data_IF_532738987528
#
_entry.id   IF_532738987528
#
_cell.length_a   1.000
_cell.length_b   1.000
_cell.length_c   1.000
_cell.angle_alpha   90.00
_cell.angle_beta   90.00
_cell.angle_gamma   90.00
#
_symmetry.space_group_name_H-M   'P 1'
#
loop_
_entity.id
_entity.type
_entity.pdbx_description
1 polymer ?
#
# COMPACT_ATOMS: atom_id res chain seq x y z
N UNK A 1 -4.69 -25.88 67.41
CA UNK A 1 -5.90 -26.27 68.05
C UNK A 1 -7.43 -26.76 66.74
N UNK A 2 -7.39 -27.91 66.76
CA UNK A 2 -8.38 -28.76 65.92
C UNK A 2 -9.74 -27.66 65.60
N UNK A 3 -10.77 -28.45 64.64
CA UNK A 3 -11.85 -28.17 64.86
C UNK A 3 -12.79 -27.45 63.88
N UNK A 4 -12.72 -27.96 62.38
CA UNK A 4 -13.44 -28.85 61.74
C UNK A 4 -15.23 -28.95 61.52
N UNK A 5 -15.59 -28.91 60.17
CA UNK A 5 -17.22 -28.81 59.75
C UNK A 5 -18.00 -27.96 60.61
N UNK A 6 -18.77 -27.62 59.62
CA UNK A 6 -20.46 -28.56 58.84
C UNK A 6 -21.22 -27.12 58.55
N UNK A 7 -21.44 -27.97 56.98
CA UNK A 7 -22.76 -27.83 56.29
C UNK A 7 -23.35 -26.92 55.22
N UNK A 8 -23.38 -27.14 54.08
CA UNK A 8 -23.85 -27.04 53.00
C UNK A 8 -25.36 -27.77 53.30
N UNK A 9 -26.68 -27.85 52.64
CA UNK A 9 -26.47 -26.83 51.62
C UNK A 9 -28.48 -26.68 51.27
N UNK A 10 -28.90 -25.33 50.62
CA UNK A 10 -30.28 -25.53 50.38
C UNK A 10 -30.47 -24.86 48.77
N UNK A 11 -31.28 -25.75 48.14
CA UNK A 11 -31.88 -25.19 47.28
C UNK A 11 -33.14 -25.17 47.40
N UNK A 12 -33.98 -24.30 46.35
CA UNK A 12 -35.28 -23.70 45.86
C UNK A 12 -35.04 -22.42 45.11
N UNK A 13 -35.41 -21.89 44.26
CA UNK A 13 -36.05 -22.89 43.32
C UNK A 13 -36.54 -21.59 41.82
N UNK A 14 -36.35 -21.90 40.95
CA UNK A 14 -36.86 -21.36 39.47
C UNK A 14 -37.78 -19.70 40.06
N UNK A 15 -36.74 -18.94 39.06
CA UNK A 15 -38.10 -17.58 38.41
C UNK A 15 -37.66 -17.49 37.15
N UNK A 16 -38.60 -17.60 36.23
CA UNK A 16 -38.51 -17.16 34.91
C UNK A 16 -38.62 -15.51 35.06
N UNK A 17 -37.52 -14.93 34.46
CA UNK A 17 -37.19 -13.77 34.37
C UNK A 17 -37.97 -13.14 32.39
N UNK A 18 -38.57 -12.74 31.92
CA UNK A 18 -39.09 -12.30 30.41
C UNK A 18 -38.39 -11.54 29.77
N UNK A 19 -37.47 -12.38 28.43
CA UNK A 19 -36.44 -11.81 27.73
C UNK A 19 -37.45 -10.85 26.67
N UNK A 20 -37.26 -9.40 27.28
CA UNK A 20 -37.96 -8.42 26.11
C UNK A 20 -36.82 -8.41 25.08
N UNK A 21 -37.17 -8.69 23.90
CA UNK A 21 -36.55 -8.78 22.69
C UNK A 21 -37.13 -7.07 22.23
N UNK A 22 -36.08 -6.65 22.08
CA UNK A 22 -36.45 -5.37 21.50
C UNK A 22 -35.78 -5.15 20.08
N UNK A 23 -36.50 -5.72 19.16
CA UNK A 23 -36.33 -5.08 17.83
C UNK A 23 -36.04 -3.58 17.44
N UNK A 24 -35.13 -3.16 17.28
CA UNK A 24 -34.69 -1.67 16.75
C UNK A 24 -34.75 -2.17 15.47
N UNK A 25 -35.58 -1.90 14.57
CA UNK A 25 -35.28 -1.82 12.93
C UNK A 25 -34.68 -0.57 13.28
N UNK A 26 -33.23 -0.35 12.22
CA UNK A 26 -32.97 0.73 11.49
C UNK A 26 -33.20 0.23 10.11
N UNK A 27 -33.98 0.94 9.33
CA UNK A 27 -33.67 1.09 7.61
C UNK A 27 -32.99 2.89 7.65
N UNK A 28 -32.18 2.64 6.44
CA UNK A 28 -31.42 4.12 6.18
C UNK A 28 -32.02 4.99 5.71
N UNK A 29 -31.86 6.43 6.45
CA UNK A 29 -32.14 7.27 6.17
C UNK A 29 -30.66 7.83 5.39
N UNK A 30 -30.27 7.35 4.06
CA UNK A 30 -29.39 7.64 3.02
C UNK A 30 -29.99 8.18 1.40
N UNK A 31 -30.63 8.89 1.85
CA UNK A 31 -31.06 9.54 0.50
C UNK A 31 -32.10 10.84 1.26
N UNK A 32 -31.12 12.04 1.25
CA UNK A 32 -31.65 13.20 1.50
C UNK A 32 -30.44 14.25 1.49
N UNK A 33 -29.39 13.96 1.52
CA UNK A 33 -28.12 14.74 1.13
C UNK A 33 -27.66 14.93 -0.51
N UNK A 34 -28.37 15.12 -1.53
CA UNK A 34 -28.25 15.06 -2.93
C UNK A 34 -29.02 16.00 -3.39
N UNK A 35 -30.14 16.72 -2.83
CA UNK A 35 -31.04 17.52 -3.26
C UNK A 35 -31.28 19.29 -2.65
N UNK A 36 -29.14 19.56 -2.20
CA UNK A 36 -29.42 20.89 -1.98
C UNK A 36 -28.35 21.64 -2.93
N UNK A 37 -27.26 21.16 -3.78
CA UNK A 37 -26.27 21.60 -3.90
C UNK A 37 -26.29 22.08 -5.57
N UNK A 38 -27.61 22.06 -6.34
CA UNK A 38 -27.78 22.64 -7.00
C UNK A 38 -29.08 23.30 -7.57
N UNK A 39 -29.02 24.63 -6.43
CA UNK A 39 -29.44 26.06 -6.54
C UNK A 39 -29.51 26.90 -6.44
N UNK A 40 -27.76 27.15 -7.09
CA UNK A 40 -27.38 28.63 -7.08
C UNK A 40 -26.20 28.51 -8.30
N UNK A 41 -26.83 28.43 -9.53
CA UNK A 41 -25.86 29.36 -10.10
C UNK A 41 -27.13 29.40 -11.53
N UNK A 42 -27.64 30.09 -12.31
CA UNK A 42 -28.05 30.52 -13.57
C UNK A 42 -27.65 31.41 -14.17
N UNK A 43 -27.80 31.85 -15.34
CA UNK A 43 -27.07 32.50 -16.08
C UNK A 43 -27.58 33.68 -16.50
N UNK A 44 -26.71 34.68 -16.96
CA UNK A 44 -26.85 36.38 -17.56
C UNK A 44 -25.71 36.78 -17.36
N UNK A 45 -24.91 37.39 -18.44
CA UNK A 45 -25.47 37.86 -20.05
C UNK A 45 -24.59 39.55 -19.93
N UNK A 46 -23.76 39.23 -20.92
CA UNK A 46 -22.49 40.33 -21.05
C UNK A 46 -22.77 41.81 -21.22
N UNK A 47 -22.06 42.93 -21.39
CA UNK A 47 -21.93 42.88 -22.45
C UNK A 47 -19.77 43.78 -22.75
N UNK A 48 -19.63 43.17 -24.06
CA UNK A 48 -18.18 43.70 -24.87
C UNK A 48 -17.82 44.98 -24.57
N UNK A 49 -16.12 44.97 -24.21
CA UNK A 49 -15.33 45.99 -24.97
C UNK A 49 -14.18 45.50 -25.71
N UNK A 50 -14.49 45.72 -26.78
CA UNK A 50 -13.07 45.18 -27.74
C UNK A 50 -11.87 46.07 -27.77
N UNK A 51 -10.59 44.87 -27.70
CA UNK A 51 -9.59 45.95 -28.19
C UNK A 51 -8.17 45.02 -28.77
N UNK A 52 -7.88 45.49 -30.17
CA UNK A 52 -7.48 44.13 -31.42
C UNK A 52 -5.65 44.74 -31.23
N UNK A 53 -5.13 44.06 -31.68
CA UNK A 53 -3.79 44.01 -32.23
C UNK A 53 -2.58 42.51 -32.03
N UNK A 54 -2.18 41.62 -33.01
CA UNK A 54 -1.37 41.87 -33.71
C UNK A 54 -0.41 41.50 -32.43
N UNK A 55 0.49 40.40 -32.83
CA UNK A 55 1.28 40.08 -34.12
C UNK A 55 2.07 38.60 -34.34
N UNK A 56 1.89 38.11 -35.66
CA UNK A 56 3.10 37.18 -36.09
C UNK A 56 3.82 36.03 -35.27
N UNK A 57 4.22 35.02 -35.91
CA UNK A 57 5.15 34.03 -36.29
C UNK A 57 6.60 33.90 -35.38
N UNK A 58 6.62 32.54 -35.18
CA UNK A 58 7.40 31.76 -35.66
C UNK A 58 7.63 30.40 -35.69
N UNK A 59 7.27 29.13 -36.50
CA UNK A 59 7.98 27.73 -36.53
C UNK A 59 8.84 27.91 -36.92
N UNK A 60 9.83 26.81 -36.23
CA UNK A 60 11.04 26.30 -37.21
C UNK A 60 11.99 25.06 -36.36
N UNK A 61 12.03 24.00 -36.92
CA UNK A 61 11.86 22.73 -37.13
C UNK A 61 12.64 21.86 -36.56
N UNK A 62 11.90 20.55 -36.71
CA UNK A 62 12.24 19.29 -36.36
C UNK A 62 13.32 18.91 -37.23
N UNK A 63 14.72 18.39 -36.75
CA UNK A 63 15.33 17.80 -37.27
C UNK A 63 15.86 16.06 -37.16
N UNK A 64 15.12 15.59 -38.49
CA UNK A 64 15.71 13.55 -38.38
C UNK A 64 16.54 13.40 -38.75
N UNK A 65 16.97 12.37 -39.02
CA UNK A 65 18.61 11.65 -38.37
C UNK A 65 18.97 11.33 -40.05
N UNK A 66 20.17 10.98 -39.69
CA UNK A 66 21.35 11.03 -41.27
C UNK A 66 22.05 9.51 -40.64
N UNK A 67 22.90 8.33 -41.55
CA UNK A 67 22.29 6.95 -41.60
C UNK A 67 23.52 5.94 -40.80
N UNK A 68 24.13 4.76 -40.76
CA UNK A 68 24.74 3.76 -41.09
C UNK A 68 25.29 3.60 -42.54
N UNK A 69 26.55 2.95 -42.45
CA UNK A 69 27.02 2.16 -43.49
C UNK A 69 27.33 0.74 -43.24
N UNK A 70 26.20 -0.35 -43.83
CA UNK A 70 26.88 -1.48 -44.12
C UNK A 70 27.49 -1.66 -44.87
N UNK A 71 28.38 -2.36 -45.12
CA UNK A 71 29.28 -2.64 -45.64
C UNK A 71 30.05 -4.17 -45.63
N UNK A 72 29.16 -4.93 -46.58
CA UNK A 72 29.80 -6.29 -46.66
C UNK A 72 30.88 -6.65 -47.62
N UNK A 73 31.84 -7.63 -47.38
CA UNK A 73 32.32 -8.24 -48.42
C UNK A 73 34.07 -8.34 -48.56
N UNK A 74 34.51 -9.44 -47.89
CA UNK A 74 35.17 -10.66 -48.80
C UNK A 74 35.97 -11.12 -48.10
N UNK A 75 36.11 -12.55 -47.79
CA UNK A 75 37.05 -13.42 -47.41
C UNK A 75 38.57 -12.90 -47.94
N UNK A 76 39.38 -13.25 -47.00
CA UNK A 76 40.70 -13.76 -47.58
C UNK A 76 41.24 -14.92 -46.43
N UNK A 77 42.13 -16.20 -46.30
CA UNK A 77 41.91 -17.17 -45.79
C UNK A 77 43.76 -17.09 -45.84
N UNK A 78 44.16 -16.95 -44.07
CA UNK A 78 45.42 -16.77 -43.82
C UNK A 78 45.70 -17.41 -42.72
N UNK A 79 46.24 -18.80 -42.31
CA UNK A 79 46.50 -18.76 -40.97
C UNK A 79 48.20 -18.59 -40.32
N UNK A 80 47.85 -18.08 -38.98
CA UNK A 80 48.88 -18.25 -37.77
C UNK A 80 49.33 -16.29 -37.41
N UNK A 81 48.68 -15.88 -36.42
CA UNK A 81 49.04 -14.74 -35.43
C UNK A 81 48.44 -15.33 -34.48
N UNK A 82 49.11 -15.31 -33.16
CA UNK A 82 48.84 -15.36 -31.60
C UNK A 82 48.85 -14.04 -31.42
N UNK A 83 47.94 -12.91 -31.28
CA UNK A 83 47.38 -11.79 -31.15
C UNK A 83 47.52 -11.80 -29.10
N UNK A 84 48.40 -11.05 -28.77
CA UNK A 84 47.97 -10.92 -27.48
C UNK A 84 46.67 -10.90 -26.33
N UNK A 85 46.77 -11.62 -25.81
CA UNK A 85 45.25 -11.45 -24.55
C UNK A 85 45.08 -10.02 -24.12
N UNK A 86 44.08 -9.10 -24.20
CA UNK A 86 44.13 -7.66 -23.49
C UNK A 86 43.98 -8.47 -22.20
N UNK A 87 44.52 -7.68 -20.95
CA UNK A 87 44.15 -8.01 -19.65
C UNK A 87 43.12 -7.62 -19.44
N UNK A 88 42.03 -8.61 -18.73
CA UNK A 88 41.08 -8.52 -18.32
C UNK A 88 41.22 -7.43 -17.18
N UNK A 89 40.57 -6.47 -16.58
CA UNK A 89 40.68 -5.33 -15.74
C UNK A 89 40.08 -6.25 -14.57
N UNK A 90 40.94 -5.55 -12.98
CA UNK A 90 40.05 -6.37 -12.16
C UNK A 90 38.82 -6.43 -11.72
N UNK A 91 38.26 -7.67 -11.44
CA UNK A 91 36.44 -7.05 -11.19
C UNK A 91 36.48 -6.51 -10.03
N UNK A 92 35.79 -5.72 -9.90
CA UNK A 92 35.24 -4.81 -8.48
C UNK A 92 35.12 -5.64 -7.86
N UNK A 93 35.50 -5.71 -6.34
CA UNK A 93 35.17 -6.25 -5.27
C UNK A 93 33.74 -5.80 -5.07
N UNK A 94 32.86 -7.36 -5.04
CA UNK A 94 31.07 -7.05 -4.71
C UNK A 94 31.18 -6.52 -3.11
N UNK A 95 30.69 -5.39 -2.87
CA UNK A 95 30.69 -5.22 -1.78
C UNK A 95 29.86 -6.50 -0.59
N UNK A 96 30.30 -6.23 0.15
CA UNK A 96 29.47 -7.01 1.38
C UNK A 96 28.12 -7.54 1.04
N UNK A 97 27.89 -8.69 1.04
CA UNK A 97 25.92 -8.69 0.67
C UNK A 97 25.78 -8.71 2.29
N UNK A 98 24.57 -7.24 2.11
CA UNK A 98 23.88 -7.27 3.44
C UNK A 98 22.99 -8.11 3.43
N UNK A 99 22.12 -7.84 4.94
CA UNK A 99 21.50 -8.35 5.62
C UNK A 99 20.30 -9.75 4.54
N UNK A 100 19.62 -8.49 3.83
CA UNK A 100 18.92 -8.94 2.98
C UNK A 100 19.37 -9.26 1.15
N UNK A 101 20.96 -9.49 1.05
CA UNK A 101 21.38 -9.93 -0.32
C UNK A 101 20.70 -11.71 -0.80
N UNK A 102 20.07 -10.89 -1.59
CA UNK A 102 19.48 -12.54 -2.80
C UNK A 102 17.95 -12.36 -2.77
N UNK A 103 17.34 -11.24 -1.47
CA UNK A 103 15.82 -11.32 -1.37
C UNK A 103 15.54 -10.48 -2.05
N UNK A 104 14.15 -10.22 -2.53
CA UNK A 104 12.76 -9.45 -3.24
C UNK A 104 11.89 -9.19 -2.70
N UNK A 105 12.00 -7.57 -2.56
CA UNK A 105 10.46 -7.16 -1.70
C UNK A 105 10.35 -6.66 -2.75
N UNK A 106 8.80 -6.60 -2.82
CA UNK A 106 7.59 -5.77 -2.95
C UNK A 106 7.06 -4.65 -2.19
N UNK A 107 6.94 -3.35 -2.72
CA UNK A 107 6.41 -2.41 -2.26
C UNK A 107 5.35 -1.91 -3.03
N UNK A 108 4.28 -1.37 -1.88
CA UNK A 108 3.01 -1.18 -2.95
C UNK A 108 2.67 0.33 -2.13
N UNK A 109 2.59 1.21 -2.35
CA UNK A 109 2.59 2.56 -2.28
C UNK A 109 0.87 2.75 -2.39
N UNK A 110 0.12 2.45 -1.25
CA UNK A 110 -1.27 2.53 -1.76
C UNK A 110 -1.65 4.03 -2.48
N UNK A 111 -2.91 3.62 -3.25
CA UNK A 111 -3.34 4.58 -4.23
C UNK A 111 -2.15 5.65 -5.05
N UNK A 112 -2.57 5.97 -6.04
CA UNK A 112 -2.14 7.06 -6.85
C UNK A 112 -2.12 8.36 -6.79
N UNK A 113 -0.95 9.34 -6.88
CA UNK A 113 -1.63 10.83 -6.40
C UNK A 113 -2.19 11.22 -7.37
N UNK A 114 -2.76 10.87 -9.06
CA UNK A 114 -3.16 11.31 -10.15
C UNK A 114 -4.40 10.69 -10.27
N UNK A 115 -5.23 9.69 -9.19
CA UNK A 115 -6.43 8.80 -9.18
C UNK A 115 -7.79 9.67 -9.17
N UNK A 116 -7.45 10.93 -8.38
CA UNK A 116 -8.63 12.11 -8.54
C UNK A 116 -9.12 12.91 -9.50
N UNK A 117 -7.96 12.13 -10.59
CA UNK A 117 -8.13 12.87 -12.43
C UNK A 117 -8.83 12.27 -13.35
N UNK A 118 -8.73 10.71 -12.64
CA UNK A 118 -9.33 9.79 -13.22
C UNK A 118 -10.50 8.59 -13.08
N UNK A 119 -11.54 8.87 -12.27
CA UNK A 119 -12.63 8.83 -11.32
C UNK A 119 -13.56 7.41 -11.94
N UNK A 120 -12.85 7.96 -13.75
CA UNK A 120 -14.29 6.90 -14.28
C UNK A 120 -13.12 5.56 -14.45
N UNK A 121 -12.15 5.51 -14.12
CA UNK A 121 -10.97 4.71 -14.74
C UNK A 121 -10.79 4.01 -13.69
N UNK A 122 -10.45 4.69 -12.59
CA UNK A 122 -9.94 3.82 -11.13
C UNK A 122 -11.81 3.16 -10.64
N UNK A 123 -12.62 3.25 -10.97
CA UNK A 123 -14.02 2.96 -10.17
C UNK A 123 -14.27 1.26 -11.44
N UNK A 124 -13.63 0.99 -12.67
CA UNK A 124 -13.94 0.15 -13.39
C UNK A 124 -13.86 -1.35 -12.39
N UNK A 125 -14.85 -2.22 -12.29
CA UNK A 125 -14.92 -2.83 -11.14
C UNK A 125 -13.65 -4.29 -11.85
N UNK A 126 -12.89 -4.83 -11.09
CA UNK A 126 -11.88 -5.80 -11.23
C UNK A 126 -12.27 -6.66 -10.51
N UNK A 127 -11.82 -8.37 -10.48
CA UNK A 127 -12.16 -9.26 -9.41
C UNK A 127 -11.54 -9.54 -8.70
N UNK A 128 -11.62 -9.55 -7.36
CA UNK A 128 -10.75 -9.42 -6.04
C UNK A 128 -10.66 -11.01 -5.42
N UNK A 129 -11.12 -11.82 -6.03
CA UNK A 129 -11.12 -13.62 -5.93
C UNK A 129 -12.01 -13.97 -4.88
N UNK A 130 -12.44 -12.65 -4.52
CA UNK A 130 -13.66 -12.86 -3.38
C UNK A 130 -15.22 -12.19 -3.66
N UNK A 131 -14.98 -11.60 -4.28
CA UNK A 131 -16.24 -10.30 -4.94
C UNK A 131 -15.24 -9.86 -6.55
N UNK A 132 -16.23 -8.77 -6.44
CA UNK A 132 -15.67 -7.58 -7.45
C UNK A 132 -15.31 -6.48 -6.62
N UNK A 133 -14.27 -5.63 -7.03
CA UNK A 133 -14.68 -4.07 -6.26
C UNK A 133 -14.00 -3.09 -7.38
N UNK A 134 -14.02 -1.71 -6.89
CA UNK A 134 -12.81 -0.99 -7.93
C UNK A 134 -11.88 -0.98 -8.31
N UNK A 135 -11.00 -0.86 -9.39
CA UNK A 135 -9.96 -1.02 -9.66
C UNK A 135 -9.12 -0.07 -8.89
N UNK A 136 -9.26 1.18 -8.22
CA UNK A 136 -8.56 2.05 -7.47
C UNK A 136 -9.30 2.82 -6.28
N UNK A 137 -8.52 3.56 -5.55
CA UNK A 137 -9.59 4.53 -5.32
C UNK A 137 -8.62 5.86 -4.89
N UNK A 138 -8.92 6.70 -4.98
CA UNK A 138 -8.11 8.16 -4.83
C UNK A 138 -7.05 8.06 -2.97
N UNK A 139 -8.09 7.31 -2.09
CA UNK A 139 -7.29 7.28 -1.03
C UNK A 139 -8.32 8.80 -0.05
N UNK A 140 -7.92 8.44 1.27
CA UNK A 140 -8.15 9.64 2.00
C UNK A 140 -7.12 10.87 1.95
N UNK A 141 -7.43 12.07 2.93
CA UNK A 141 -6.61 12.74 3.45
C UNK A 141 -6.34 13.57 4.49
N UNK A 142 -5.42 14.08 5.27
CA UNK A 142 -5.39 15.08 6.58
C UNK A 142 -6.72 15.85 6.22
N UNK A 143 -7.10 16.74 7.43
CA UNK A 143 -8.49 17.93 7.04
C UNK A 143 -7.96 19.18 6.95
N UNK A 144 -6.55 19.31 6.60
CA UNK A 144 -5.42 20.30 6.22
C UNK A 144 -5.14 19.95 4.45
N UNK A 145 -5.58 18.93 4.51
CA UNK A 145 -5.52 18.56 2.51
C UNK A 145 -4.19 17.88 1.93
N UNK A 146 -3.86 17.02 3.05
CA UNK A 146 -2.18 15.91 2.53
C UNK A 146 -2.74 14.96 2.05
N UNK A 147 -2.64 14.37 0.97
CA UNK A 147 -3.26 13.44 0.50
C UNK A 147 -2.08 12.08 0.89
N UNK A 148 -3.29 11.10 1.09
CA UNK A 148 -2.73 9.68 1.25
C UNK A 148 -1.81 9.23 0.52
N UNK A 149 -2.29 9.48 -0.72
CA UNK A 149 -1.27 8.82 -2.14
C UNK A 149 -0.08 9.46 -2.06
N UNK A 150 0.20 10.94 -1.38
CA UNK A 150 1.53 11.52 -1.58
C UNK A 150 2.24 10.66 -0.17
N UNK A 151 1.61 11.03 0.60
CA UNK A 151 2.39 10.06 2.80
C UNK A 151 2.90 8.59 1.74
N UNK A 152 1.84 7.88 1.49
CA UNK A 152 2.44 6.56 0.78
C UNK A 152 3.06 5.95 0.19
N UNK A 153 3.63 7.34 -1.13
CA UNK A 153 4.73 7.31 -1.67
C UNK A 153 5.82 7.28 -1.22
N UNK A 154 6.15 8.86 -0.49
CA UNK A 154 7.33 9.23 0.48
C UNK A 154 7.63 8.27 1.61
N UNK A 155 6.55 7.57 2.44
CA UNK A 155 7.07 6.64 3.14
C UNK A 155 7.63 5.13 2.41
N UNK A 156 7.58 4.83 1.11
CA UNK A 156 7.40 3.74 0.80
C UNK A 156 9.12 3.87 0.24
N UNK A 157 9.13 5.22 -0.72
CA UNK A 157 10.72 5.82 -0.81
C UNK A 157 11.56 5.61 0.43
N UNK A 158 11.70 6.10 1.15
CA UNK A 158 12.55 5.97 2.38
C UNK A 158 12.32 4.39 2.56
N UNK A 159 11.27 3.74 2.35
CA UNK A 159 11.35 2.23 2.92
C UNK A 159 12.72 1.46 2.11
N UNK A 160 12.35 2.07 0.79
CA UNK A 160 13.27 1.57 -0.64
C UNK A 160 14.26 1.84 -0.37
N UNK A 161 14.71 2.99 0.23
CA UNK A 161 15.86 2.60 0.16
C UNK A 161 16.93 2.37 1.37
N UNK A 162 16.09 2.03 2.67
CA UNK A 162 16.81 1.36 3.87
C UNK A 162 17.16 0.02 3.51
N UNK A 163 16.33 -0.89 2.70
CA UNK A 163 15.96 -2.27 2.04
C UNK A 163 16.84 -2.22 1.13
N UNK A 164 17.05 -1.68 0.39
CA UNK A 164 18.13 -1.33 -0.77
C UNK A 164 20.10 -1.24 -0.20
N UNK A 165 19.73 -0.43 0.64
CA UNK A 165 20.75 -0.36 1.61
C UNK A 165 21.74 -1.47 2.67
N UNK A 166 20.24 -2.50 2.65
CA UNK A 166 20.59 -3.94 3.28
C UNK A 166 20.91 -4.93 2.26
N UNK A 167 20.29 -4.68 1.05
CA UNK A 167 21.03 -5.44 -0.42
C UNK A 167 19.98 -6.40 -0.40
N UNK A 168 18.82 -5.87 -0.33
CA UNK A 168 16.95 -6.67 -0.90
C UNK A 168 17.35 -5.98 -2.11
N UNK A 169 16.59 -6.86 -3.24
CA UNK A 169 16.14 -5.82 -4.76
C UNK A 169 14.22 -5.70 -4.25
N UNK A 170 14.22 -4.37 -4.75
CA UNK A 170 12.83 -3.39 -4.19
C UNK A 170 12.25 -3.51 -5.53
N UNK A 171 11.30 -3.60 -5.83
CA UNK A 171 10.24 -3.96 -6.78
C UNK A 171 9.40 -2.95 -6.03
N UNK A 172 8.91 -1.98 -7.16
CA UNK A 172 7.58 -0.86 -6.83
C UNK A 172 6.32 -1.58 -7.60
N UNK A 173 4.58 -1.41 -6.91
CA UNK A 173 3.30 -1.77 -8.07
C UNK A 173 3.18 -0.64 -8.70
N UNK A 174 3.68 0.45 -8.25
CA UNK A 174 3.56 2.01 -9.67
C UNK A 174 5.02 2.93 -8.35
N UNK A 175 5.25 3.95 -9.11
CA UNK A 175 6.45 4.81 -8.72
C UNK A 175 5.63 6.65 -9.36
N UNK A 176 4.32 6.67 -9.13
CA UNK A 176 3.68 7.70 -9.99
C UNK A 176 4.37 7.92 -11.05
N UNK A 177 4.36 6.90 -12.27
CA UNK A 177 4.87 7.28 -13.26
C UNK A 177 3.44 7.17 -14.43
N UNK A 178 2.38 7.00 -13.88
CA UNK A 178 0.94 6.48 -14.26
C UNK A 178 -0.26 7.67 -14.16
N UNK A 179 -0.62 8.03 -14.89
CA UNK A 179 -2.03 9.16 -15.06
C UNK A 179 -2.77 8.33 -13.80
N UNK A 180 -3.35 6.97 -13.65
CA UNK A 180 -3.90 6.47 -12.53
C UNK A 180 -3.77 4.69 -12.34
N UNK A 181 -3.86 4.21 -11.31
CA UNK A 181 -3.68 3.13 -10.77
C UNK A 181 -2.14 2.75 -10.55
N UNK A 182 -1.82 1.30 -10.45
CA UNK A 182 -2.34 0.37 -10.95
C UNK A 182 -3.55 -0.15 -10.61
N UNK A 183 -4.45 -0.76 -10.84
CA UNK A 183 -5.75 -1.51 -10.67
C UNK A 183 -4.99 -2.48 -9.32
N UNK A 184 -6.02 -2.86 -8.10
CA UNK A 184 -5.80 -3.60 -7.16
C UNK A 184 -5.41 -5.31 -7.42
N UNK A 185 -5.50 -5.42 -7.96
CA UNK A 185 -5.74 -6.60 -8.58
C UNK A 185 -4.43 -6.67 -9.16
N UNK A 186 -4.00 -6.06 -10.21
CA UNK A 186 -2.34 -5.89 -11.00
C UNK A 186 -1.62 -5.44 -9.86
N UNK A 187 -1.34 -4.78 -8.95
CA UNK A 187 -0.86 -4.85 -7.87
C UNK A 187 -0.10 -5.96 -6.87
N UNK A 188 -1.66 -6.46 -6.65
CA UNK A 188 -1.01 -8.25 -6.30
C UNK A 188 -0.32 -8.84 -7.45
N UNK A 189 -0.45 -8.82 -8.98
CA UNK A 189 -0.18 -9.47 -9.80
C UNK A 189 1.41 -9.21 -10.26
N UNK A 190 2.00 -8.31 -9.61
CA UNK A 190 3.16 -7.37 -9.75
C UNK A 190 3.91 -8.05 -8.25
N UNK A 191 3.40 -8.44 -7.68
CA UNK A 191 3.92 -9.40 -6.55
C UNK A 191 4.17 -10.62 -6.85
N UNK A 192 3.38 -11.12 -7.10
CA UNK A 192 3.23 -12.56 -7.61
C UNK A 192 4.33 -12.98 -8.36
N UNK A 193 4.26 -12.11 -9.67
CA UNK A 193 5.35 -11.98 -10.74
C UNK A 193 6.81 -12.28 -10.79
N UNK A 194 7.25 -11.27 -9.44
CA UNK A 194 8.62 -10.72 -8.74
C UNK A 194 8.82 -11.76 -8.28
N UNK A 195 7.80 -12.89 -7.92
CA UNK A 195 8.24 -13.99 -6.53
C UNK A 195 8.81 -13.26 -5.57
N UNK A 196 8.54 -12.75 -4.93
CA UNK A 196 9.06 -11.39 -3.96
C UNK A 196 9.29 -12.27 -2.75
N UNK A 197 9.77 -12.23 -1.93
CA UNK A 197 9.92 -13.50 -0.44
C UNK A 197 9.12 -12.79 0.50
N UNK A 198 8.88 -10.93 0.25
CA UNK A 198 7.72 -10.32 0.98
C UNK A 198 7.38 -9.55 0.42
N UNK A 199 6.10 -9.14 0.42
CA UNK A 199 5.48 -8.04 0.09
C UNK A 199 4.43 -6.99 1.10
N UNK A 200 4.86 -5.89 0.89
CA UNK A 200 4.15 -4.66 1.65
C UNK A 200 2.93 -3.74 1.33
N UNK A 201 1.94 -3.91 1.71
CA UNK A 201 1.15 -2.25 0.69
C UNK A 201 1.12 -1.23 1.99
N UNK A 202 1.92 0.09 1.67
CA UNK A 202 1.50 1.08 2.73
C UNK A 202 0.45 1.99 2.61
N UNK A 203 -0.53 2.40 3.26
CA UNK A 203 -1.84 3.16 3.69
C UNK A 203 -1.72 4.06 4.91
N UNK A 204 -2.35 4.86 5.17
CA UNK A 204 -3.04 5.37 5.97
C UNK A 204 -4.87 5.97 6.37
N UNK A 205 -5.59 5.48 7.39
CA UNK A 205 -6.57 5.28 7.30
C UNK A 205 -7.23 6.96 7.30
N UNK A 206 -9.03 6.52 7.02
CA UNK A 206 -9.64 7.49 7.26
C UNK A 206 -10.93 7.73 8.18
N UNK A 207 -10.93 7.37 9.33
CA UNK A 207 -11.78 6.96 10.58
C UNK A 207 -12.32 8.23 11.33
N UNK A 208 -13.63 8.58 12.15
CA UNK A 208 -13.72 9.30 13.12
C UNK A 208 -12.43 10.06 14.43
N UNK A 209 -12.46 11.34 14.31
CA UNK A 209 -11.26 11.72 15.16
C UNK A 209 -11.53 11.29 16.19
N UNK A 210 -10.49 10.78 17.42
CA UNK A 210 -10.17 10.03 18.65
C UNK A 210 -9.73 9.05 18.32
N UNK A 211 -10.23 8.09 16.92
CA UNK A 211 -9.44 6.93 16.64
C UNK A 211 -8.15 7.12 16.05
N UNK A 212 -7.12 6.31 16.93
CA UNK A 212 -5.84 6.80 16.57
C UNK A 212 -4.92 5.33 16.64
N UNK A 213 -4.16 5.12 16.02
CA UNK A 213 -3.09 4.41 16.39
C UNK A 213 -3.02 3.45 14.89
N UNK A 214 -1.67 2.59 14.57
CA UNK A 214 -1.67 2.36 13.35
C UNK A 214 -2.02 0.62 13.15
N UNK A 215 -2.55 0.01 12.19
CA UNK A 215 -2.64 -1.45 12.03
C UNK A 215 -2.67 -2.03 10.81
N UNK A 216 -2.00 -3.55 11.19
CA UNK A 216 -1.47 -4.53 9.58
C UNK A 216 -2.74 -5.27 9.36
N UNK A 217 -3.22 -5.38 8.52
CA UNK A 217 -4.13 -5.98 8.10
C UNK A 217 -3.15 -7.31 7.32
N UNK A 218 -4.02 -8.36 7.71
CA UNK A 218 -3.22 -9.74 7.58
C UNK A 218 -4.31 -10.40 6.60
N UNK A 219 -4.09 -11.09 5.36
CA UNK A 219 -5.08 -12.23 4.66
C UNK A 219 -5.55 -13.35 5.80
N UNK A 220 -7.21 -13.21 5.35
CA UNK A 220 -7.41 -14.10 5.95
C UNK A 220 -7.43 -15.12 5.02
N UNK A 221 -7.88 -16.64 5.58
CA UNK A 221 -7.65 -17.83 4.72
C UNK A 221 -9.23 -17.84 3.41
N UNK A 222 -9.01 -17.71 2.70
CA UNK A 222 -9.58 -17.76 1.34
C UNK A 222 -9.28 -18.94 0.55
N UNK A 223 -10.45 -19.52 -0.20
CA UNK A 223 -10.35 -20.54 -1.36
C UNK A 223 -11.13 -20.44 -1.82
N UNK A 224 -11.18 -20.44 -3.20
CA UNK A 224 -12.36 -19.84 -4.31
C UNK A 224 -12.47 -18.63 -4.58
N UNK A 225 -13.03 -18.27 -5.99
CA UNK A 225 -13.59 -17.39 -6.57
C UNK A 225 -12.20 -17.07 -7.58
N UNK A 226 -11.01 -17.38 -7.81
CA UNK A 226 -10.01 -16.86 -8.05
C UNK A 226 -9.05 -16.57 -6.90
N UNK A 227 -9.19 -16.77 -5.81
CA UNK A 227 -8.02 -16.47 -4.75
C UNK A 227 -7.32 -17.92 -3.82
N UNK A 228 -6.86 -18.12 -3.58
CA UNK A 228 -6.27 -19.36 -2.18
C UNK A 228 -4.99 -18.58 -1.67
N UNK A 229 -5.46 -18.48 -0.40
CA UNK A 229 -4.53 -17.21 0.27
C UNK A 229 -4.09 -18.79 1.47
N UNK A 230 -3.98 -19.75 1.39
CA UNK A 230 -4.37 -21.10 2.33
C UNK A 230 -2.32 -20.92 2.55
N UNK A 231 -1.55 -20.95 1.45
CA UNK A 231 -0.04 -20.88 1.72
C UNK A 231 0.52 -19.37 2.36
N UNK A 232 -0.73 -18.54 2.11
CA UNK A 232 0.33 -17.25 2.92
C UNK A 232 -0.46 -16.85 3.87
N UNK A 233 -1.28 -17.17 5.02
CA UNK A 233 -1.50 -16.28 6.08
C UNK A 233 -1.02 -16.72 6.86
N UNK A 234 0.16 -18.02 7.21
CA UNK A 234 0.43 -18.55 8.17
C UNK A 234 2.22 -17.16 8.00
N UNK A 235 2.56 -17.37 6.57
CA UNK A 235 4.42 -16.46 6.72
C UNK A 235 3.78 -14.65 6.68
N UNK A 236 2.02 -14.57 6.15
CA UNK A 236 1.91 -13.42 6.42
C UNK A 236 1.85 -13.09 7.74
N UNK A 237 1.61 -13.69 8.76
CA UNK A 237 1.34 -13.21 9.93
C UNK A 237 1.90 -13.00 10.95
N UNK A 238 3.45 -13.86 10.46
CA UNK A 238 4.74 -13.71 10.92
C UNK A 238 5.42 -12.43 10.79
N UNK A 239 5.19 -11.87 8.88
CA UNK A 239 5.48 -10.70 8.34
C UNK A 239 4.88 -9.49 9.68
N UNK A 240 3.85 -9.81 9.47
CA UNK A 240 2.86 -9.00 10.51
C UNK A 240 3.14 -8.36 11.68
N UNK A 241 3.26 -9.72 12.45
CA UNK A 241 3.79 -9.48 13.77
C UNK A 241 5.50 -9.26 14.05
N UNK A 242 6.18 -9.26 12.73
CA UNK A 242 7.49 -8.54 13.05
C UNK A 242 6.83 -7.07 12.25
N UNK A 243 6.43 -6.31 11.54
CA UNK A 243 6.17 -4.92 11.63
C UNK A 243 5.80 -4.44 12.76
N UNK A 244 4.32 -4.87 13.47
CA UNK A 244 3.74 -4.90 14.32
C UNK A 244 4.73 -3.78 15.60
N UNK A 245 5.64 -5.32 15.92
CA UNK A 245 6.76 -4.76 17.22
C UNK A 245 7.81 -4.15 16.78
N UNK A 246 8.32 -3.95 15.52
CA UNK A 246 9.10 -2.78 15.06
C UNK A 246 9.30 -1.52 15.11
N UNK A 247 7.34 -1.74 14.03
CA UNK A 247 6.69 -0.47 14.39
C UNK A 247 6.88 0.75 15.19
N UNK A 248 6.10 -0.36 16.41
CA UNK A 248 6.00 0.08 17.56
C UNK A 248 6.58 0.81 18.51
N UNK A 249 8.35 -0.16 18.55
CA UNK A 249 9.50 0.33 18.81
C UNK A 249 10.31 1.85 18.04
N UNK A 250 10.12 1.64 16.77
CA UNK A 250 10.97 3.40 16.17
C UNK A 250 10.06 4.34 16.18
N UNK A 251 8.26 4.08 16.27
CA UNK A 251 7.40 5.03 15.95
C UNK A 251 7.32 5.60 17.46
N UNK A 252 7.06 4.93 17.94
CA UNK A 252 6.19 4.83 19.61
C UNK A 252 4.78 5.08 19.12
N UNK A 253 4.26 5.05 18.04
CA UNK A 253 2.94 4.76 17.68
C UNK A 253 2.09 3.74 18.48
N UNK A 254 1.01 3.82 19.11
CA UNK A 254 0.04 2.58 19.75
C UNK A 254 -0.94 1.99 18.58
N UNK A 255 -0.91 0.34 18.25
CA UNK A 255 -1.96 -0.25 18.20
C UNK A 255 -3.20 0.23 17.98
N UNK A 256 -3.85 0.83 16.85
CA UNK A 256 -5.35 1.06 16.25
C UNK A 256 -6.09 0.63 17.47
N UNK A 257 -6.54 2.23 18.33
CA UNK A 257 -7.64 2.05 19.67
C UNK A 257 -9.16 1.28 18.71
N UNK A 258 -9.15 1.50 17.31
CA UNK A 258 -10.70 1.38 17.17
C UNK A 258 -10.73 0.18 16.09
N UNK A 259 -9.35 -1.26 15.43
CA UNK A 259 -9.35 -2.18 15.10
C UNK A 259 -8.37 -2.75 15.46
N UNK A 260 -8.47 -4.51 15.06
CA UNK A 260 -6.96 -5.19 15.57
C UNK A 260 -7.42 -5.40 16.71
N UNK A 261 -8.32 -5.55 17.65
CA UNK A 261 -8.18 -5.15 19.37
C UNK A 261 -7.82 -4.99 20.31
N UNK A 262 -6.76 -3.62 19.82
CA UNK A 262 -5.37 -3.72 20.79
C UNK A 262 -4.11 -4.52 20.47
N UNK A 263 -4.26 -5.31 19.35
CA UNK A 263 -2.88 -6.21 19.09
C UNK A 263 -2.05 -5.42 17.64
N UNK A 264 -2.87 -4.61 17.12
CA UNK A 264 -2.36 -3.96 15.82
C UNK A 264 -2.35 -5.06 14.65
N UNK A 265 -2.81 -6.17 14.73
CA UNK A 265 -3.07 -7.12 13.73
C UNK A 265 -4.66 -7.34 13.53
N UNK A 266 -4.95 -7.24 12.07
CA UNK A 266 -6.61 -6.96 11.75
C UNK A 266 -6.32 -8.31 10.42
N UNK A 267 -7.30 -8.97 10.75
CA UNK A 267 -7.72 -10.23 9.86
C UNK A 267 -8.88 -10.32 8.53
N UNK A 268 -8.30 -9.99 7.18
CA UNK A 268 -9.83 -9.40 6.27
C UNK A 268 -9.83 -10.27 4.81
N UNK A 269 -11.03 -10.24 4.58
CA UNK A 269 -10.87 -11.18 3.51
C UNK A 269 -11.69 -10.17 2.02
N UNK A 270 -11.66 -8.77 2.16
CA UNK A 270 -11.76 -7.62 1.09
C UNK A 270 -11.03 -6.93 0.30
N UNK A 271 -10.02 -7.72 0.85
CA UNK A 271 -8.50 -6.38 -0.10
C UNK A 271 -7.94 -7.63 -1.22
N UNK A 272 -8.49 -7.34 -2.62
CA UNK A 272 -7.75 -8.08 -3.62
C UNK A 272 -6.37 -8.00 -3.78
N UNK A 273 -5.59 -6.77 -2.95
CA UNK A 273 -4.24 -7.07 -3.24
C UNK A 273 -3.45 -8.00 -2.18
N UNK A 274 -4.64 -8.44 -1.02
CA UNK A 274 -4.06 -9.52 -0.46
C UNK A 274 -4.93 -10.32 -0.69
N UNK A 275 -5.79 -10.88 -0.85
CA UNK A 275 -6.91 -12.19 -1.45
C UNK A 275 -5.75 -13.13 -2.80
N UNK A 276 -5.16 -11.72 -3.53
CA UNK A 276 -5.24 -12.73 -5.14
C UNK A 276 -3.24 -12.72 -4.36
N UNK A 277 -2.92 -12.47 -3.43
CA UNK A 277 -0.83 -12.48 -3.56
C UNK A 277 -0.94 -14.23 -3.15
N UNK A 278 -0.04 -14.53 -3.96
CA UNK A 278 0.83 -15.70 -3.83
C UNK A 278 1.94 -15.64 -3.11
N UNK A 279 2.08 -14.70 -2.32
CA UNK A 279 3.85 -14.01 -1.92
C UNK A 279 3.02 -14.13 -0.32
N UNK A 280 3.92 -14.33 0.60
CA UNK A 280 3.48 -13.36 2.25
C UNK A 280 3.40 -12.02 2.00
N UNK A 281 1.96 -11.50 2.38
CA UNK A 281 2.43 -10.21 2.16
C UNK A 281 0.87 -9.60 3.56
N UNK A 282 1.29 -8.22 3.56
CA UNK A 282 0.66 -7.45 4.70
C UNK A 282 0.01 -6.30 3.93
N UNK A 283 -0.92 -5.38 4.69
CA UNK A 283 -1.22 -4.49 4.14
C UNK A 283 -1.08 -3.72 5.69
N UNK A 284 -0.55 -2.36 5.82
CA UNK A 284 -0.25 -1.55 6.92
C UNK A 284 -0.82 -0.11 6.63
N UNK A 285 -1.55 0.32 7.72
CA UNK A 285 -2.27 1.35 7.66
C UNK A 285 -1.72 2.28 8.79
N UNK A 286 -0.92 3.23 8.37
CA UNK A 286 -0.03 3.84 9.30
C UNK A 286 -0.36 4.66 10.82
N UNK A 287 -1.59 4.47 10.39
CA UNK A 287 -2.33 5.64 11.30
C UNK A 287 -3.69 6.46 11.00
N UNK A 288 -4.36 7.03 11.40
CA UNK A 288 -5.73 7.58 10.95
C UNK A 288 -5.71 9.60 10.23
N UNK A 289 -5.42 9.84 9.07
CA UNK A 289 -5.71 10.84 8.84
C UNK A 289 -6.51 12.05 9.06
N UNK A 290 -7.76 11.32 9.49
CA UNK A 290 -8.56 12.49 10.18
C UNK A 290 -8.99 12.91 11.15
N UNK A 291 -7.92 11.80 12.27
CA UNK A 291 -7.48 12.21 13.46
C UNK A 291 -6.36 13.50 13.63
N UNK A 292 -5.93 14.83 14.17
CA UNK A 292 -5.21 15.54 14.19
C UNK A 292 -3.85 15.51 14.90
N UNK A 293 -4.24 14.20 15.67
CA UNK A 293 -2.90 13.89 16.42
C UNK A 293 -2.24 12.69 15.55
N UNK A 294 -2.71 12.13 14.89
CA UNK A 294 -2.19 10.82 14.07
C UNK A 294 -1.38 11.71 12.79
N UNK A 295 -2.72 12.39 12.10
CA UNK A 295 -2.48 13.26 11.25
C UNK A 295 -0.66 14.52 11.13
N UNK A 296 -0.87 15.29 12.22
CA UNK A 296 0.61 15.79 12.90
C UNK A 296 1.73 14.75 12.43
N UNK A 297 1.69 13.75 13.16
CA UNK A 297 3.04 12.67 13.05
C UNK A 297 3.10 12.24 11.50
N UNK A 298 1.90 11.90 10.61
CA UNK A 298 1.95 11.75 9.17
C UNK A 298 2.25 12.67 8.13
N UNK A 299 2.26 13.68 8.98
CA UNK A 299 2.68 15.39 8.27
C UNK A 299 4.03 15.44 8.29
N UNK A 300 4.70 14.86 9.37
CA UNK A 300 6.00 15.12 9.80
C UNK A 300 7.13 14.10 9.47
N UNK A 301 8.16 14.50 8.60
CA UNK A 301 9.11 13.87 7.40
C UNK A 301 10.04 13.09 8.70
N UNK A 302 10.39 13.30 9.74
CA UNK A 302 10.96 12.85 11.00
C UNK A 302 10.10 11.45 11.51
N UNK A 303 9.19 11.48 11.33
CA UNK A 303 7.85 10.60 11.91
C UNK A 303 7.83 9.16 10.71
N UNK A 304 7.57 9.87 9.84
CA UNK A 304 7.72 9.53 8.40
C UNK A 304 8.76 8.51 8.04
N UNK A 305 10.01 9.13 8.51
CA UNK A 305 11.25 7.93 8.54
C UNK A 305 11.34 7.20 9.43
N UNK A 306 11.31 7.14 10.54
CA UNK A 306 10.82 5.77 12.09
C UNK A 306 10.15 5.04 10.83
N UNK A 307 8.82 5.62 10.90
CA UNK A 307 7.67 4.27 9.85
C UNK A 307 8.23 3.42 9.15
N UNK A 308 8.93 3.76 7.91
CA UNK A 308 9.88 3.73 6.91
C UNK A 308 11.12 2.48 7.65
N UNK A 309 11.58 3.01 8.96
CA UNK A 309 13.01 1.97 9.54
C UNK A 309 12.17 0.88 10.45
N UNK A 310 10.87 0.98 10.96
CA UNK A 310 9.92 0.36 11.66
C UNK A 310 9.79 -1.19 11.13
N UNK A 311 9.31 -0.34 9.75
CA UNK A 311 8.94 -1.30 8.24
C UNK A 311 10.14 -2.33 7.61
N UNK A 312 11.14 -1.89 7.67
CA UNK A 312 12.52 -1.96 7.13
C UNK A 312 13.09 -3.35 8.26
N UNK A 313 12.37 -3.12 9.83
CA UNK A 313 13.38 -3.73 10.92
C UNK A 313 12.47 -4.87 10.50
N UNK A 314 10.88 -4.92 10.83
CA UNK A 314 10.03 -5.83 10.88
C UNK A 314 10.38 -6.60 9.03
N UNK A 315 10.45 -6.04 7.92
CA UNK A 315 10.64 -7.15 7.05
C UNK A 315 11.95 -7.88 7.06
N UNK A 316 12.96 -7.28 7.35
CA UNK A 316 14.47 -7.82 8.04
C UNK A 316 14.10 -9.13 8.73
N UNK A 317 13.97 -8.74 9.75
CA UNK A 317 13.40 -10.06 10.49
C UNK A 317 12.66 -10.94 10.49
N UNK A 318 11.78 -10.94 9.84
CA UNK A 318 10.80 -11.61 8.61
C UNK A 318 11.83 -12.81 7.73
N UNK A 319 12.96 -11.70 6.93
CA UNK A 319 13.39 -12.36 5.72
C UNK A 319 15.04 -12.91 6.44
N UNK A 320 15.33 -12.80 7.70
CA UNK A 320 16.16 -13.44 8.29
C UNK A 320 16.34 -14.96 8.83
N UNK A 321 15.06 -15.39 8.75
CA UNK A 321 14.96 -16.75 9.21
C UNK A 321 15.38 -18.32 8.47
#
# INVERSE_FOLDING_TARGET
MSYDESQQPTRRRSGRSNLTVAVAALVPTAVAGWLVWQGMSGPDGGPAAASAAGVSSSASPATTPAPSPSGSARDDDVPGGTTPAKPSAPAKPSAPAGPLAGKVVVIDPGHNPRNRDHTAEINEPVDIGTTTKECDTTGTSTNAGYPEAEFTLDVSHRLRDLLRKEGATVTFTHDNERPYGPCVDERARIGNKAKADAAISVHADGSAPGNRGFHVILPAQVKGGGADTTAIVGPSRDLGEHIVGNFVRETGSAPANYLGEGTGLDVRADLGGLNLSTVPKVFIECGNMRDSSDAELLTDPEWRQKAAQGLADGIRGFLKK
#
